data_IF_008566710458
#
_entry.id   IF_008566710458
#
_cell.length_a   1.000
_cell.length_b   1.000
_cell.length_c   1.000
_cell.angle_alpha   90.00
_cell.angle_beta   90.00
_cell.angle_gamma   90.00
#
_symmetry.space_group_name_H-M   'P 1'
#
loop_
_entity.id
_entity.type
_entity.pdbx_description
1 polymer ?
#
# COMPACT_ATOMS: atom_id res chain seq x y z
N UNK A 1 -26.34 -2.15 -14.90
CA UNK A 1 -25.16 -1.95 -15.58
C UNK A 1 -25.74 -1.01 -16.62
N UNK A 2 -24.99 0.20 -16.36
CA UNK A 2 -26.03 1.18 -17.94
C UNK A 2 -25.69 0.59 -19.35
N UNK A 3 -26.82 1.27 -20.28
CA UNK A 3 -26.55 0.58 -21.52
C UNK A 3 -25.84 1.74 -22.26
N UNK A 4 -24.92 2.66 -21.56
CA UNK A 4 -24.39 3.70 -22.00
C UNK A 4 -22.73 3.31 -21.38
N UNK A 5 -22.35 1.95 -20.66
CA UNK A 5 -21.02 1.71 -20.74
C UNK A 5 -21.08 0.93 -21.34
N UNK A 6 -22.12 -0.34 -22.01
CA UNK A 6 -21.82 -1.32 -23.21
C UNK A 6 -21.81 -0.74 -24.62
N UNK A 7 -22.06 0.58 -24.65
CA UNK A 7 -22.29 1.15 -26.16
C UNK A 7 -20.40 1.67 -26.17
N UNK A 8 -20.21 2.11 -24.93
CA UNK A 8 -18.15 2.73 -25.51
C UNK A 8 -17.66 1.03 -24.88
N UNK A 9 -18.11 0.46 -24.79
CA UNK A 9 -17.32 -1.04 -24.49
C UNK A 9 -17.21 -1.80 -25.60
N UNK A 10 -18.25 -1.90 -26.59
CA UNK A 10 -18.56 -2.01 -28.07
C UNK A 10 -17.96 -1.91 -29.08
N UNK A 11 -17.93 -0.09 -28.52
CA UNK A 11 -17.12 1.18 -29.58
C UNK A 11 -15.33 0.48 -29.41
N UNK A 12 -14.95 0.24 -28.39
CA UNK A 12 -13.77 0.34 -27.65
C UNK A 12 -13.03 -1.37 -28.69
N UNK A 13 -14.22 -2.94 -27.82
CA UNK A 13 -14.14 -3.95 -28.79
C UNK A 13 -13.65 -3.36 -30.96
N UNK A 14 -14.64 -2.77 -31.21
CA UNK A 14 -14.61 -2.60 -32.86
C UNK A 14 -13.67 -1.96 -32.84
N UNK A 15 -13.01 -1.50 -32.47
CA UNK A 15 -11.75 -0.60 -32.51
C UNK A 15 -10.51 -1.51 -33.00
N UNK A 16 -10.75 -2.30 -31.21
CA UNK A 16 -9.41 -3.08 -31.11
C UNK A 16 -9.74 -4.63 -32.50
N UNK A 17 -10.34 -4.97 -32.82
CA UNK A 17 -10.67 -5.69 -33.63
C UNK A 17 -10.39 -4.93 -34.84
N UNK A 18 -10.68 -3.78 -35.48
CA UNK A 18 -9.81 -2.91 -36.75
C UNK A 18 -8.40 -2.95 -36.78
N UNK A 19 -8.13 -2.18 -35.51
CA UNK A 19 -6.83 -1.83 -35.23
C UNK A 19 -5.99 -3.09 -35.02
N UNK A 20 -6.38 -4.66 -35.23
CA UNK A 20 -5.40 -5.47 -35.60
C UNK A 20 -5.07 -5.83 -37.01
N UNK A 21 -6.14 -5.05 -37.76
CA UNK A 21 -5.76 -5.51 -39.20
C UNK A 21 -5.34 -4.32 -39.97
N UNK A 22 -4.82 -3.24 -39.49
CA UNK A 22 -4.06 -1.80 -40.07
C UNK A 22 -2.62 -1.71 -39.56
N UNK A 23 -1.87 -1.32 -40.32
CA UNK A 23 -0.17 -0.46 -40.09
C UNK A 23 -0.49 0.59 -40.76
N UNK A 24 0.03 2.18 -40.11
CA UNK A 24 -0.79 3.18 -39.58
C UNK A 24 -1.01 4.48 -40.77
N UNK A 25 -2.20 4.27 -40.65
CA UNK A 25 -3.46 5.45 -40.68
C UNK A 25 -4.17 5.55 -39.62
N UNK A 26 -3.95 7.08 -39.76
CA UNK A 26 -4.46 7.95 -38.47
C UNK A 26 -6.30 7.21 -38.66
N UNK A 27 -7.17 6.39 -37.84
CA UNK A 27 -8.16 6.09 -38.04
C UNK A 27 -9.12 7.61 -38.33
N UNK A 28 -9.81 7.67 -39.03
CA UNK A 28 -11.05 8.99 -39.44
C UNK A 28 -11.88 8.77 -37.94
N UNK A 29 -12.23 7.65 -36.80
CA UNK A 29 -12.84 7.90 -36.16
C UNK A 29 -12.23 8.49 -34.63
N UNK A 30 -11.09 9.24 -34.91
CA UNK A 30 -10.85 10.01 -33.32
C UNK A 30 -11.68 10.88 -32.90
N UNK A 31 -12.08 11.63 -34.43
CA UNK A 31 -13.33 12.75 -33.67
C UNK A 31 -14.62 12.91 -33.15
N UNK A 32 -14.98 11.14 -33.73
CA UNK A 32 -16.14 10.59 -32.93
C UNK A 32 -16.07 9.94 -31.47
N UNK A 33 -14.53 9.90 -31.01
CA UNK A 33 -14.27 9.52 -29.66
C UNK A 33 -14.13 10.89 -29.11
N UNK A 34 -13.34 11.71 -29.74
CA UNK A 34 -13.23 13.08 -29.28
C UNK A 34 -14.20 13.82 -29.22
N UNK A 35 -15.98 13.35 -29.82
CA UNK A 35 -17.24 14.16 -29.56
C UNK A 35 -17.69 13.41 -28.55
N UNK A 36 -17.55 12.21 -27.97
CA UNK A 36 -18.14 11.49 -26.89
C UNK A 36 -17.78 11.74 -26.11
N UNK A 37 -16.33 11.72 -25.51
CA UNK A 37 -15.60 12.26 -24.80
C UNK A 37 -16.08 13.86 -23.81
N UNK A 38 -16.12 14.66 -25.11
CA UNK A 38 -16.84 15.97 -24.65
C UNK A 38 -18.41 16.11 -24.19
N UNK A 39 -19.01 14.81 -24.39
CA UNK A 39 -20.17 15.46 -24.17
C UNK A 39 -20.30 14.35 -22.59
N UNK A 40 -19.89 13.59 -22.62
CA UNK A 40 -19.70 12.82 -20.77
C UNK A 40 -18.68 14.22 -20.02
N UNK A 41 -17.57 14.78 -20.34
CA UNK A 41 -17.17 15.77 -19.70
C UNK A 41 -18.24 16.64 -19.26
N UNK A 42 -18.90 17.25 -20.43
CA UNK A 42 -20.38 18.32 -19.98
C UNK A 42 -21.25 17.87 -19.05
N UNK A 43 -21.27 16.57 -19.58
CA UNK A 43 -22.73 15.95 -18.64
C UNK A 43 -22.36 15.57 -16.73
N UNK A 44 -20.84 15.62 -17.30
CA UNK A 44 -20.04 15.25 -15.37
C UNK A 44 -20.17 16.83 -14.99
N UNK A 45 -19.81 17.93 -15.55
CA UNK A 45 -19.47 19.10 -15.20
C UNK A 45 -21.26 19.57 -14.81
N UNK A 46 -22.39 18.87 -15.39
CA UNK A 46 -24.03 19.60 -14.87
C UNK A 46 -24.02 18.80 -13.76
N UNK A 47 -23.38 17.37 -13.45
CA UNK A 47 -23.80 16.36 -12.42
C UNK A 47 -23.01 16.92 -11.19
N UNK A 48 -21.97 17.61 -11.33
CA UNK A 48 -20.79 18.15 -10.15
C UNK A 48 -21.81 19.37 -9.80
N UNK A 49 -22.36 20.78 -10.64
CA UNK A 49 -23.30 21.48 -10.46
C UNK A 49 -24.31 21.09 -9.50
N UNK A 50 -25.57 20.03 -10.37
CA UNK A 50 -26.51 19.75 -9.56
C UNK A 50 -25.93 19.33 -8.08
N UNK A 51 -25.03 18.33 -7.51
CA UNK A 51 -24.64 17.92 -6.19
C UNK A 51 -24.24 19.09 -5.74
N UNK A 52 -23.83 20.07 -5.88
CA UNK A 52 -23.60 21.53 -5.70
C UNK A 52 -24.10 21.87 -4.82
N UNK A 53 -25.66 22.07 -6.12
CA UNK A 53 -26.72 23.07 -5.19
C UNK A 53 -27.33 22.34 -4.44
N UNK A 54 -27.56 20.62 -4.11
CA UNK A 54 -27.99 20.13 -3.30
C UNK A 54 -27.70 20.34 -1.93
N UNK A 55 -26.19 20.64 -2.14
CA UNK A 55 -25.18 20.27 -0.69
C UNK A 55 -25.82 22.04 -0.39
N UNK A 56 -25.86 23.28 -1.01
CA UNK A 56 -25.96 24.41 -0.33
C UNK A 56 -27.19 24.15 0.19
N UNK A 57 -28.45 23.68 -0.64
CA UNK A 57 -29.89 23.85 -0.07
C UNK A 57 -29.95 23.35 1.48
N UNK A 58 -29.40 21.93 1.69
CA UNK A 58 -28.99 21.13 2.90
C UNK A 58 -28.44 22.27 3.77
N UNK A 59 -27.09 22.78 3.45
CA UNK A 59 -26.59 24.15 4.52
C UNK A 59 -27.77 25.38 4.52
N UNK A 60 -28.19 25.89 4.30
CA UNK A 60 -29.37 26.60 4.51
C UNK A 60 -30.40 26.52 5.42
N UNK A 61 -30.96 24.65 5.06
CA UNK A 61 -31.86 24.26 5.41
C UNK A 61 -31.21 23.66 7.39
N UNK A 62 -29.99 23.51 7.52
CA UNK A 62 -29.37 23.32 8.87
C UNK A 62 -29.06 24.52 9.40
N UNK A 63 -28.79 25.61 8.77
CA UNK A 63 -28.85 27.53 9.38
C UNK A 63 -30.14 27.57 9.67
N UNK A 64 -31.07 26.94 9.37
CA UNK A 64 -32.41 27.54 9.78
C UNK A 64 -32.71 27.03 10.75
N UNK A 65 -32.57 25.63 10.95
CA UNK A 65 -33.02 24.72 12.28
C UNK A 65 -32.05 25.38 13.46
N UNK A 66 -30.87 25.31 13.55
CA UNK A 66 -30.00 25.94 14.48
C UNK A 66 -30.76 27.41 15.27
N UNK A 67 -31.29 28.12 14.13
CA UNK A 67 -31.40 29.41 14.44
C UNK A 67 -32.83 29.01 15.22
N UNK A 68 -33.57 28.59 15.12
CA UNK A 68 -34.83 28.27 15.63
C UNK A 68 -34.57 27.61 16.87
N UNK A 69 -33.83 26.47 17.09
CA UNK A 69 -33.13 25.96 18.19
C UNK A 69 -32.48 26.75 19.21
N UNK A 70 -32.20 28.00 19.08
CA UNK A 70 -31.53 28.82 19.70
C UNK A 70 -33.02 29.71 20.03
N UNK A 71 -33.83 30.01 19.54
CA UNK A 71 -34.69 30.83 20.29
C UNK A 71 -36.21 30.13 21.31
N UNK A 72 -35.85 28.42 22.07
CA UNK A 72 -36.75 28.84 22.41
C UNK A 72 -36.00 28.18 23.69
N UNK A 73 -35.29 29.00 24.61
CA UNK A 73 -34.30 29.06 25.77
C UNK A 73 -33.95 30.22 25.97
N UNK A 74 -35.00 30.82 26.58
CA UNK A 74 -35.26 31.48 27.97
C UNK A 74 -36.31 31.81 28.45
N UNK A 75 -35.97 30.82 29.63
CA UNK A 75 -36.75 30.55 30.74
C UNK A 75 -36.11 31.59 31.50
N UNK A 76 -36.60 32.08 32.54
CA UNK A 76 -35.81 33.25 33.12
C UNK A 76 -35.22 32.18 34.76
N UNK A 77 -34.04 32.10 34.79
CA UNK A 77 -33.38 31.57 36.05
C UNK A 77 -34.18 32.41 37.23
N UNK A 78 -34.96 31.30 38.26
CA UNK A 78 -35.13 31.30 39.71
C UNK A 78 -33.48 31.32 40.26
N UNK A 79 -33.56 31.85 41.60
CA UNK A 79 -32.05 32.38 42.34
C UNK A 79 -31.68 31.22 42.96
N UNK A 80 -30.38 31.36 43.07
CA UNK A 80 -29.57 30.73 44.21
C UNK A 80 -29.22 29.11 44.52
N UNK A 81 -28.54 29.03 43.59
CA UNK A 81 -27.21 27.73 43.89
C UNK A 81 -25.51 28.02 43.94
N UNK A 82 -24.87 27.72 45.11
CA UNK A 82 -23.42 27.99 45.03
C UNK A 82 -22.74 27.63 43.46
N UNK A 83 -21.63 28.44 43.83
CA UNK A 83 -20.60 28.36 42.88
C UNK A 83 -20.10 26.56 42.71
N UNK A 84 -20.19 26.30 41.78
CA UNK A 84 -19.84 24.39 41.18
C UNK A 84 -18.45 24.94 41.13
N UNK A 85 -17.67 23.69 41.24
CA UNK A 85 -15.84 23.88 41.75
C UNK A 85 -14.99 23.72 40.41
N UNK A 86 -14.50 24.41 40.09
CA UNK A 86 -13.82 24.68 39.12
C UNK A 86 -13.63 23.57 38.72
N UNK A 87 -13.88 23.12 37.29
CA UNK A 87 -13.64 21.75 36.65
C UNK A 87 -12.13 21.51 36.44
N UNK A 88 -12.13 20.34 36.93
CA UNK A 88 -10.47 19.61 37.33
C UNK A 88 -9.68 20.11 35.93
N UNK A 89 -8.29 20.88 36.02
CA UNK A 89 -7.76 20.91 34.26
C UNK A 89 -8.13 19.24 33.65
N UNK A 90 -8.30 19.48 32.53
CA UNK A 90 -8.39 18.49 31.67
C UNK A 90 -6.92 17.90 31.45
N UNK A 91 -6.54 16.83 32.01
CA UNK A 91 -4.94 16.66 32.19
C UNK A 91 -4.80 15.91 30.05
N UNK A 92 -3.53 16.61 30.09
CA UNK A 92 -3.11 15.63 28.60
C UNK A 92 -3.07 14.64 28.53
N UNK A 93 -3.21 14.68 27.13
CA UNK A 93 -3.44 12.53 27.06
C UNK A 93 -1.92 11.93 27.19
N UNK A 94 -2.16 11.24 28.01
CA UNK A 94 -0.75 10.61 28.47
C UNK A 94 0.09 10.32 27.11
N UNK A 95 1.47 11.07 26.93
CA UNK A 95 2.53 10.22 26.34
C UNK A 95 2.85 8.83 26.08
N UNK A 96 2.01 8.30 25.10
CA UNK A 96 2.57 6.69 24.83
C UNK A 96 1.62 6.20 23.74
N UNK A 97 1.61 6.82 22.70
CA UNK A 97 0.72 7.05 21.34
C UNK A 97 1.75 5.75 20.79
N UNK A 98 1.26 4.81 21.17
CA UNK A 98 2.39 3.58 20.17
C UNK A 98 2.68 3.57 18.94
N UNK A 99 3.52 4.37 18.22
CA UNK A 99 3.78 4.09 16.86
C UNK A 99 4.38 3.14 16.23
N UNK A 100 3.61 2.60 14.97
CA UNK A 100 3.93 1.65 14.28
C UNK A 100 5.13 2.28 13.24
N UNK A 101 5.87 1.44 13.43
CA UNK A 101 7.12 1.96 12.38
C UNK A 101 7.11 0.85 11.01
N UNK A 102 6.89 2.13 9.58
CA UNK A 102 6.73 0.87 8.10
C UNK A 102 7.64 1.64 7.63
N UNK A 103 8.58 0.76 6.73
CA UNK A 103 9.62 0.85 6.02
C UNK A 103 9.09 0.27 4.27
N UNK A 104 7.82 1.10 3.63
CA UNK A 104 7.03 0.90 2.44
C UNK A 104 7.80 0.90 1.34
N UNK A 105 9.35 2.13 1.47
CA UNK A 105 10.03 2.00 0.06
C UNK A 105 11.62 1.85 0.75
N UNK A 106 12.62 1.86 0.05
CA UNK A 106 13.86 1.84 0.51
C UNK A 106 14.53 2.75 0.78
N UNK A 107 14.02 4.35 0.87
CA UNK A 107 14.47 5.44 1.11
C UNK A 107 13.00 6.42 1.65
N UNK A 108 12.12 5.48 2.32
CA UNK A 108 11.04 6.04 3.47
C UNK A 108 10.61 5.27 4.36
N UNK A 109 11.32 6.12 5.58
CA UNK A 109 11.04 5.41 6.88
C UNK A 109 9.70 6.27 7.22
N UNK A 110 8.58 5.44 7.37
CA UNK A 110 7.09 6.24 8.17
C UNK A 110 6.85 5.84 9.80
N UNK A 111 6.33 6.59 11.03
CA UNK A 111 5.93 6.10 11.77
C UNK A 111 4.70 6.47 11.82
N UNK A 112 3.47 5.62 11.98
CA UNK A 112 2.01 6.46 12.23
C UNK A 112 1.55 5.71 13.71
N UNK A 113 0.76 6.32 13.80
CA UNK A 113 -0.31 6.09 15.13
C UNK A 113 -1.04 4.45 14.28
N UNK A 114 -2.06 4.21 15.31
CA UNK A 114 -2.92 3.15 15.37
C UNK A 114 -3.99 3.33 14.38
N UNK A 115 -4.56 4.74 14.25
CA UNK A 115 -5.62 5.77 13.74
C UNK A 115 -5.01 6.05 12.58
N UNK A 116 -4.20 6.59 12.21
CA UNK A 116 -3.96 6.78 11.25
C UNK A 116 -4.01 5.88 9.53
N UNK A 117 -4.79 6.75 8.33
CA UNK A 117 -5.12 6.07 7.55
C UNK A 117 -4.55 6.47 6.20
N UNK A 118 -3.55 5.53 6.19
CA UNK A 118 -2.49 5.41 5.30
C UNK A 118 -2.62 4.89 3.81
N UNK A 119 -2.11 5.14 2.21
CA UNK A 119 -2.05 4.43 1.45
C UNK A 119 -0.98 4.34 0.98
N UNK A 120 0.25 3.80 1.16
CA UNK A 120 1.34 4.10 -0.19
C UNK A 120 0.75 3.32 -1.59
N UNK A 121 0.42 4.53 -2.66
CA UNK A 121 0.24 4.03 -3.56
C UNK A 121 1.40 3.49 -4.42
N UNK A 122 2.59 4.57 -3.82
CA UNK A 122 3.46 3.71 -5.29
C UNK A 122 4.80 4.68 -4.09
N UNK A 123 6.33 4.51 -4.60
CA UNK A 123 7.59 4.87 -3.97
C UNK A 123 7.30 6.59 -3.83
N UNK A 124 6.97 7.48 -5.11
CA UNK A 124 6.85 8.98 -4.69
C UNK A 124 5.59 9.11 -4.79
N UNK A 125 4.70 8.22 -4.14
CA UNK A 125 3.10 8.56 -4.10
C UNK A 125 2.80 8.13 -2.27
N UNK A 126 2.10 9.01 -1.69
CA UNK A 126 1.12 8.77 -0.37
C UNK A 126 0.03 9.41 -0.18
N UNK A 127 -0.90 8.25 0.22
CA UNK A 127 -2.51 8.95 0.01
C UNK A 127 -2.51 9.18 1.73
N UNK A 128 -2.29 10.17 2.10
CA UNK A 128 -2.58 10.08 3.80
C UNK A 128 -4.20 10.73 4.09
N UNK A 129 -5.46 10.02 4.22
CA UNK A 129 -6.43 10.42 4.33
C UNK A 129 -7.12 10.93 6.06
N UNK A 130 -6.32 11.08 6.94
CA UNK A 130 -6.39 11.06 8.50
C UNK A 130 -5.30 10.43 9.18
N UNK A 131 -5.27 11.55 10.19
CA UNK A 131 -4.64 10.83 11.29
C UNK A 131 -3.18 11.36 11.74
N UNK A 132 -1.96 10.79 11.60
CA UNK A 132 -0.62 11.45 12.01
C UNK A 132 -0.04 10.86 11.66
N UNK A 133 1.29 11.12 10.56
CA UNK A 133 2.21 10.12 9.77
C UNK A 133 3.72 11.44 10.03
N UNK A 134 4.51 10.31 10.55
CA UNK A 134 5.85 11.21 10.49
C UNK A 134 6.90 10.44 9.85
N UNK A 135 7.67 11.19 8.79
CA UNK A 135 8.37 10.48 7.64
C UNK A 135 10.02 10.65 7.61
N UNK A 136 10.51 10.33 7.36
CA UNK A 136 12.10 10.55 6.87
C UNK A 136 11.94 10.11 5.54
N UNK A 137 12.64 10.64 4.47
CA UNK A 137 12.75 10.48 3.39
C UNK A 137 14.10 11.02 2.93
N UNK A 138 14.87 9.84 2.03
CA UNK A 138 16.79 10.11 2.39
C UNK A 138 16.51 10.59 0.70
N UNK A 139 17.41 11.25 0.69
CA UNK A 139 18.14 11.82 -0.65
C UNK A 139 17.96 10.71 -1.23
N UNK A 140 17.60 10.66 -2.53
CA UNK A 140 17.15 9.39 -3.36
C UNK A 140 18.64 10.06 -4.86
N UNK A 141 19.56 9.19 -5.02
CA UNK A 141 20.85 9.57 -6.07
C UNK A 141 20.15 9.89 -7.58
N UNK A 142 18.27 9.63 -7.64
CA UNK A 142 17.55 10.75 -8.88
C UNK A 142 16.46 11.06 -7.81
N UNK A 143 16.69 12.27 -7.77
CA UNK A 143 16.09 13.14 -7.17
C UNK A 143 14.47 13.16 -7.71
N UNK A 144 13.41 12.50 -7.23
CA UNK A 144 12.07 12.61 -7.79
C UNK A 144 11.38 12.45 -6.10
N UNK A 145 10.72 13.43 -6.11
CA UNK A 145 10.33 14.65 -4.89
C UNK A 145 8.94 13.19 -4.52
N UNK A 146 8.85 12.84 -3.42
CA UNK A 146 7.88 12.28 -2.89
C UNK A 146 6.59 12.98 -2.52
N UNK A 147 5.20 12.73 -3.44
CA UNK A 147 3.86 13.51 -2.89
C UNK A 147 3.00 12.89 -1.78
N UNK A 148 2.64 13.61 -0.84
CA UNK A 148 2.15 13.33 0.18
C UNK A 148 0.55 13.94 -0.45
N UNK A 149 -0.62 13.04 -0.69
CA UNK A 149 -1.72 13.58 -1.13
C UNK A 149 -2.35 13.46 0.42
N UNK A 150 -3.40 14.71 0.82
CA UNK A 150 -4.44 14.80 1.85
C UNK A 150 -5.65 15.01 1.57
N UNK A 151 -6.68 14.99 2.26
CA UNK A 151 -8.01 15.77 1.61
C UNK A 151 -7.74 17.24 1.63
N UNK A 152 -7.21 18.08 2.29
CA UNK A 152 -6.97 19.44 1.78
C UNK A 152 -6.05 19.95 1.46
N UNK A 153 -4.82 19.25 1.41
CA UNK A 153 -3.33 19.25 1.00
C UNK A 153 -2.51 18.73 -0.13
N UNK A 154 -1.75 19.13 -0.85
CA UNK A 154 -0.82 17.97 -1.48
C UNK A 154 0.89 18.42 -1.22
N UNK A 155 1.31 17.66 -0.43
CA UNK A 155 2.33 18.00 -0.12
C UNK A 155 3.71 17.59 -0.59
N UNK A 156 4.82 18.41 -1.30
CA UNK A 156 6.10 17.51 -2.27
C UNK A 156 6.92 18.19 -1.76
N UNK A 157 7.51 16.27 -1.07
CA UNK A 157 8.72 16.12 0.01
C UNK A 157 10.21 15.84 -0.87
N UNK A 158 11.09 16.36 -0.72
CA UNK A 158 12.38 15.70 -1.10
C UNK A 158 13.73 16.08 -0.06
N UNK A 159 13.74 14.80 0.42
CA UNK A 159 15.34 14.89 1.53
C UNK A 159 15.11 15.63 2.48
N UNK A 160 13.47 14.99 3.20
CA UNK A 160 13.47 15.73 4.45
C UNK A 160 13.01 14.62 5.72
N UNK A 161 13.16 15.37 6.80
CA UNK A 161 12.12 14.64 8.23
C UNK A 161 11.29 15.76 8.61
N UNK A 162 9.95 15.18 8.46
CA UNK A 162 8.73 15.66 8.68
C UNK A 162 7.45 15.08 9.30
N UNK A 163 6.62 15.61 10.14
CA UNK A 163 5.18 15.48 10.60
C UNK A 163 4.16 15.75 9.64
N UNK A 164 3.14 15.20 9.64
CA UNK A 164 1.63 15.34 8.86
C UNK A 164 0.57 15.10 9.73
N UNK A 165 -0.30 16.08 10.11
CA UNK A 165 -1.02 15.68 11.00
C UNK A 165 -2.85 16.12 9.77
N UNK A 166 -3.18 15.29 9.80
CA UNK A 166 -4.69 15.26 8.99
C UNK A 166 -5.73 15.15 10.09
N UNK A 167 -6.84 16.44 10.06
CA UNK A 167 -7.47 16.90 10.63
C UNK A 167 -8.56 17.30 10.12
N UNK A 168 -9.62 17.74 11.27
CA UNK A 168 -11.02 18.22 10.58
C UNK A 168 -10.63 19.95 10.18
N UNK A 169 -9.74 20.48 10.40
CA UNK A 169 -9.50 21.47 10.35
C UNK A 169 -8.54 21.72 9.25
N UNK A 170 -8.22 20.76 8.66
CA UNK A 170 -7.15 20.65 7.45
C UNK A 170 -6.03 19.69 7.76
N UNK A 171 -4.61 20.23 6.95
CA UNK A 171 -3.17 19.15 6.91
C UNK A 171 -2.39 20.64 7.55
N UNK A 172 -1.53 20.09 8.73
CA UNK A 172 -0.58 20.42 9.35
C UNK A 172 0.18 19.89 8.80
N UNK A 173 1.69 20.88 8.86
CA UNK A 173 2.94 20.22 8.48
C UNK A 173 3.87 20.92 9.45
N UNK A 174 4.99 19.87 9.96
CA UNK A 174 5.98 20.32 10.82
C UNK A 174 6.79 19.93 9.91
N UNK A 175 8.03 20.62 9.68
CA UNK A 175 9.44 20.30 8.95
C UNK A 175 10.37 20.34 10.72
N UNK A 176 11.25 19.11 10.59
CA UNK A 176 12.44 19.02 11.37
C UNK A 176 13.77 18.94 10.66
N UNK A 177 13.93 18.45 9.23
CA UNK A 177 15.05 19.17 8.57
C UNK A 177 14.64 19.29 6.83
N UNK A 178 14.84 19.84 6.36
CA UNK A 178 15.00 19.54 4.38
C UNK A 178 13.84 21.07 4.61
N UNK A 179 13.36 20.97 3.32
CA UNK A 179 12.23 21.76 3.17
C UNK A 179 10.95 20.77 1.85
N UNK A 180 10.08 21.26 2.12
CA UNK A 180 8.82 21.06 1.47
C UNK A 180 8.09 21.97 1.07
N UNK A 181 7.41 21.37 -0.07
CA UNK A 181 6.15 22.58 -0.84
C UNK A 181 4.60 21.92 -0.83
N UNK A 182 4.03 22.90 -0.09
CA UNK A 182 2.25 22.78 -0.10
C UNK A 182 1.64 22.96 -0.33
N UNK A 183 0.82 22.57 -1.48
CA UNK A 183 -0.18 23.18 -2.48
C UNK A 183 -1.33 22.74 -1.91
N UNK A 184 -2.08 24.09 -1.84
CA UNK A 184 -3.26 24.45 -0.72
C UNK A 184 -4.35 24.81 -2.11
N UNK A 185 -5.04 24.52 -2.70
CA UNK A 185 -5.41 24.95 -3.59
C UNK A 185 -4.37 25.25 -4.82
N UNK A 186 -5.04 26.77 -5.62
CA UNK A 186 -3.62 27.25 -5.44
C UNK A 186 -3.28 27.81 -5.86
N UNK A 187 -2.94 27.56 -4.58
CA UNK A 187 -1.62 28.42 -3.94
C UNK A 187 -0.52 26.91 -3.49
N UNK A 188 0.79 27.66 -3.57
CA UNK A 188 1.76 27.43 -3.13
C UNK A 188 2.49 27.49 -1.84
N UNK A 189 3.00 27.00 -0.70
CA UNK A 189 3.32 27.70 -0.02
C UNK A 189 5.07 26.85 0.87
N UNK A 190 5.73 27.48 0.63
CA UNK A 190 6.77 26.85 0.99
C UNK A 190 7.31 26.77 2.27
N UNK A 191 7.33 25.39 2.95
CA UNK A 191 7.85 25.27 4.57
C UNK A 191 9.63 25.08 4.59
N UNK A 192 10.11 25.42 5.15
CA UNK A 192 11.52 25.42 5.61
C UNK A 192 11.86 24.44 6.96
N UNK A 193 13.06 24.05 7.09
CA UNK A 193 13.55 23.75 7.89
C UNK A 193 12.97 24.65 9.23
N UNK A 194 12.66 23.70 10.54
CA UNK A 194 12.45 23.73 11.60
C UNK A 194 11.01 25.09 11.29
N UNK A 195 10.20 24.85 10.59
CA UNK A 195 9.02 25.97 10.46
C UNK A 195 7.80 24.77 10.86
N UNK A 196 6.79 25.22 11.12
CA UNK A 196 5.16 24.67 10.59
C UNK A 196 4.37 25.65 9.90
N UNK A 197 3.87 24.91 9.81
CA UNK A 197 2.39 25.20 8.53
C UNK A 197 1.22 24.59 9.17
N UNK A 198 0.44 25.72 9.87
CA UNK A 198 -0.91 25.14 10.51
C UNK A 198 -1.85 24.85 9.59
N UNK A 199 -2.75 24.44 9.81
CA UNK A 199 -4.11 23.79 9.40
C UNK A 199 -4.82 24.69 8.89
N UNK A 200 -4.74 25.20 7.49
CA UNK A 200 -5.27 25.99 6.48
C UNK A 200 -4.63 27.68 6.41
N UNK A 201 -3.22 27.39 7.28
CA UNK A 201 -2.65 28.21 7.00
C UNK A 201 -2.04 28.59 5.99
N UNK A 202 -1.56 30.03 5.09
CA UNK A 202 -0.77 29.99 4.42
C UNK A 202 0.68 30.90 4.88
N UNK A 203 1.19 31.15 5.79
CA UNK A 203 2.25 31.64 5.97
C UNK A 203 2.98 30.58 6.97
N UNK A 204 3.76 30.34 6.89
CA UNK A 204 4.71 29.28 8.14
C UNK A 204 5.11 29.76 9.15
N UNK A 205 5.27 29.01 10.03
CA UNK A 205 5.49 29.99 11.43
C UNK A 205 6.79 28.88 12.40
N UNK A 206 7.36 29.16 13.17
CA UNK A 206 8.85 28.65 14.03
C UNK A 206 7.76 27.06 14.44
N UNK A 207 8.67 26.32 13.95
CA UNK A 207 8.14 24.83 14.88
C UNK A 207 8.37 24.85 16.06
N UNK A 208 7.64 24.54 17.09
CA UNK A 208 7.44 24.82 18.83
C UNK A 208 8.55 23.44 19.15
N UNK A 209 9.28 24.01 20.06
CA UNK A 209 10.25 23.28 20.81
C UNK A 209 10.44 21.40 20.92
N UNK A 210 8.89 21.15 21.67
CA UNK A 210 8.49 20.07 21.88
C UNK A 210 8.19 18.97 20.74
N UNK A 211 7.25 19.66 20.06
CA UNK A 211 7.13 19.29 18.59
C UNK A 211 8.47 18.65 17.97
N UNK A 212 9.35 19.52 17.58
CA UNK A 212 10.66 19.65 17.29
C UNK A 212 11.14 18.20 17.82
N UNK A 213 11.43 18.18 19.43
CA UNK A 213 11.88 17.09 20.05
C UNK A 213 11.09 15.91 20.00
N UNK A 214 10.22 15.68 19.92
CA UNK A 214 9.12 14.53 19.30
C UNK A 214 9.74 14.17 18.10
N UNK A 215 9.74 14.73 17.10
CA UNK A 215 10.28 14.35 16.00
C UNK A 215 11.95 14.00 15.91
N UNK A 216 12.73 14.44 16.97
CA UNK A 216 13.64 14.30 16.78
C UNK A 216 14.08 12.83 17.48
N UNK A 217 13.33 12.46 18.17
CA UNK A 217 13.44 11.45 19.09
C UNK A 217 12.92 10.14 18.27
N UNK A 218 12.09 10.14 17.23
CA UNK A 218 11.40 8.87 16.37
C UNK A 218 12.45 9.09 15.04
N UNK A 219 12.94 10.40 15.05
CA UNK A 219 14.43 9.88 14.07
C UNK A 219 15.64 10.21 14.49
N UNK A 220 16.51 9.81 15.22
CA UNK A 220 17.80 9.69 15.87
C UNK A 220 19.23 10.54 14.90
N UNK A 221 19.77 11.41 14.38
CA UNK A 221 20.74 12.03 13.46
C UNK A 221 21.28 10.97 13.16
N UNK A 222 21.67 9.96 14.22
CA UNK A 222 23.23 9.19 14.49
C UNK A 222 22.86 7.59 13.85
N UNK A 223 21.95 7.37 13.46
CA UNK A 223 22.04 6.15 12.55
C UNK A 223 21.88 6.86 10.64
N UNK A 224 23.74 6.80 10.69
CA UNK A 224 24.20 6.94 9.38
C UNK A 224 23.54 5.57 8.59
N UNK A 225 22.41 6.02 7.50
CA UNK A 225 22.31 5.12 6.42
C UNK A 225 23.64 4.55 6.12
N UNK A 226 23.97 3.62 6.32
CA UNK A 226 25.12 3.14 5.37
C UNK A 226 25.12 3.42 4.57
N UNK A 227 25.86 4.96 3.70
CA UNK A 227 26.26 5.24 2.67
C UNK A 227 26.69 4.08 2.02
N UNK A 228 25.74 3.59 1.37
CA UNK A 228 26.48 3.18 -0.19
C UNK A 228 27.16 3.82 -0.97
N UNK A 229 28.62 3.09 -0.62
CA UNK A 229 29.42 4.30 -1.75
C UNK A 229 29.74 3.98 -2.69
N UNK A 230 29.20 5.10 -3.48
CA UNK A 230 28.68 4.59 -5.12
C UNK A 230 29.71 4.22 -5.77
N UNK A 231 29.94 2.71 -6.18
CA UNK A 231 30.71 1.86 -6.66
C UNK A 231 30.77 2.41 -7.92
N UNK A 232 31.79 3.15 -7.78
CA UNK A 232 32.82 3.77 -8.79
C UNK A 232 32.76 2.95 -10.02
N UNK A 233 31.83 3.12 -11.39
CA UNK A 233 31.17 2.66 -12.30
C UNK A 233 32.47 2.00 -13.28
N UNK A 234 33.37 0.41 -13.20
CA UNK A 234 34.63 0.66 -13.56
C UNK A 234 34.38 0.31 -15.11
N UNK A 235 34.91 1.22 -15.42
CA UNK A 235 35.66 1.44 -17.03
C UNK A 235 34.86 0.24 -17.93
N UNK A 236 33.60 -0.07 -19.11
CA UNK A 236 33.68 -0.96 -19.86
C UNK A 236 35.44 -1.61 -20.83
N UNK A 237 35.65 -1.98 -20.27
CA UNK A 237 36.75 -3.07 -21.01
C UNK A 237 36.25 -3.71 -21.69
N UNK A 238 35.74 -3.96 -23.37
CA UNK A 238 35.26 -4.40 -24.47
C UNK A 238 35.88 -4.93 -24.57
N UNK A 239 35.88 -6.72 -23.92
CA UNK A 239 36.32 -8.25 -25.32
C UNK A 239 35.35 -8.95 -25.27
N UNK A 240 35.14 -9.20 -26.82
CA UNK A 240 34.28 -10.31 -27.32
C UNK A 240 35.02 -11.69 -26.86
N UNK A 241 34.24 -12.47 -26.96
CA UNK A 241 34.47 -14.15 -27.26
C UNK A 241 33.18 -14.82 -27.06
N UNK A 242 32.63 -15.08 -28.73
CA UNK A 242 31.18 -15.81 -28.92
C UNK A 242 31.72 -17.37 -28.41
N UNK A 243 30.67 -17.71 -27.72
CA UNK A 243 30.69 -19.17 -27.32
C UNK A 243 30.07 -20.21 -28.60
N UNK A 244 31.07 -20.99 -29.42
CA UNK A 244 30.68 -21.83 -30.70
C UNK A 244 29.60 -22.52 -30.05
N UNK A 245 28.80 -22.78 -30.95
CA UNK A 245 27.56 -23.84 -30.38
C UNK A 245 27.64 -24.92 -31.41
N UNK A 246 27.71 -26.50 -30.28
CA UNK A 246 28.20 -27.78 -30.62
C UNK A 246 26.39 -28.10 -31.38
N UNK A 247 27.04 -28.82 -32.41
CA UNK A 247 25.96 -29.58 -33.44
C UNK A 247 25.94 -31.18 -32.66
N UNK A 248 24.87 -31.59 -32.00
CA UNK A 248 24.67 -33.13 -31.93
C UNK A 248 23.80 -33.61 -32.32
N UNK A 249 23.39 -34.36 -33.71
CA UNK A 249 23.37 -35.89 -34.04
C UNK A 249 21.92 -36.41 -33.57
N UNK A 250 21.17 -36.11 -34.75
CA UNK A 250 20.03 -36.94 -34.62
C UNK A 250 20.82 -38.76 -34.75
N UNK A 251 19.70 -39.64 -34.25
CA UNK A 251 19.56 -40.94 -34.26
C UNK A 251 18.06 -41.32 -33.73
N UNK A 252 17.77 -42.70 -34.27
CA UNK A 252 16.53 -42.99 -34.62
C UNK A 252 16.64 -44.31 -33.24
N UNK A 253 15.33 -44.27 -32.92
CA UNK A 253 15.91 -45.84 -32.36
C UNK A 253 13.87 -46.46 -31.73
N UNK A 254 13.38 -46.80 -32.50
CA UNK A 254 11.90 -47.71 -32.96
C UNK A 254 12.05 -48.62 -31.38
N UNK A 255 11.12 -48.36 -30.71
CA UNK A 255 10.82 -49.29 -29.49
C UNK A 255 9.28 -49.57 -29.42
N UNK A 256 8.70 -50.44 -28.41
CA UNK A 256 7.42 -51.24 -28.74
C UNK A 256 6.17 -50.51 -28.31
N UNK A 257 5.44 -51.20 -29.28
CA UNK A 257 3.78 -50.74 -28.43
C UNK A 257 2.87 -51.78 -27.93
N UNK A 258 2.83 -50.69 -26.34
CA UNK A 258 1.96 -50.78 -25.38
C UNK A 258 0.70 -51.49 -25.70
N UNK A 259 0.10 -52.16 -24.83
CA UNK A 259 -1.31 -52.12 -24.90
C UNK A 259 -2.34 -51.70 -24.59
N UNK A 260 -3.38 -51.22 -25.36
CA UNK A 260 -4.39 -50.39 -25.55
C UNK A 260 -5.68 -50.64 -23.83
N UNK A 261 -5.59 -50.58 -22.77
CA UNK A 261 -6.48 -50.53 -21.47
C UNK A 261 -7.78 -49.96 -22.39
N UNK A 262 -8.61 -50.53 -21.62
CA UNK A 262 -10.25 -50.24 -22.27
C UNK A 262 -10.48 -49.24 -21.70
N UNK A 263 -11.49 -48.21 -22.83
CA UNK A 263 -11.99 -47.01 -22.63
C UNK A 263 -12.84 -46.68 -21.57
N UNK A 264 -12.64 -46.31 -20.27
CA UNK A 264 -13.23 -45.89 -19.53
C UNK A 264 -14.02 -44.46 -19.91
N UNK A 265 -15.53 -44.52 -19.92
CA UNK A 265 -15.99 -43.01 -20.05
C UNK A 265 -15.39 -42.12 -19.35
N UNK A 266 -14.83 -41.13 -20.10
CA UNK A 266 -14.31 -39.78 -19.30
C UNK A 266 -15.37 -38.57 -19.08
N UNK A 267 -15.74 -39.18 -17.25
CA UNK A 267 -16.29 -37.82 -17.11
C UNK A 267 -15.38 -36.68 -17.27
N UNK A 268 -15.37 -36.35 -17.95
CA UNK A 268 -14.60 -34.57 -18.00
C UNK A 268 -15.56 -34.11 -16.63
N UNK A 269 -14.96 -34.03 -15.53
CA UNK A 269 -15.44 -33.27 -14.69
C UNK A 269 -14.59 -31.65 -14.94
N UNK A 270 -15.16 -31.01 -16.84
CA UNK A 270 -15.09 -30.12 -16.68
C UNK A 270 -16.11 -29.23 -15.87
N UNK A 271 -16.45 -29.48 -14.40
CA UNK A 271 -17.63 -28.61 -13.82
C UNK A 271 -17.00 -27.07 -13.97
N UNK A 272 -17.23 -26.55 -15.02
CA UNK A 272 -16.47 -24.77 -15.44
C UNK A 272 -17.30 -24.15 -14.04
N UNK A 273 -16.05 -24.00 -12.88
CA UNK A 273 -16.35 -23.07 -11.84
C UNK A 273 -16.76 -21.54 -12.49
N UNK A 274 -17.77 -21.30 -11.99
CA UNK A 274 -18.26 -19.68 -12.68
C UNK A 274 -17.35 -18.87 -11.85
N UNK A 275 -16.75 -18.64 -12.89
CA UNK A 275 -16.04 -17.09 -12.48
C UNK A 275 -16.63 -16.33 -11.92
N UNK A 276 -17.48 -15.95 -11.82
CA UNK A 276 -18.29 -15.04 -11.37
C UNK A 276 -18.95 -15.16 -9.72
N UNK A 277 -18.80 -16.44 -10.01
CA UNK A 277 -18.83 -16.97 -8.05
C UNK A 277 -17.58 -16.38 -7.72
N UNK A 278 -16.62 -16.99 -8.28
CA UNK A 278 -15.35 -16.46 -7.66
C UNK A 278 -14.42 -15.06 -7.45
N UNK A 279 -15.33 -14.45 -8.25
CA UNK A 279 -14.90 -12.94 -8.16
C UNK A 279 -16.12 -12.19 -6.97
N UNK A 280 -17.19 -12.44 -6.62
CA UNK A 280 -17.96 -12.94 -5.67
C UNK A 280 -17.42 -13.03 -4.29
N UNK A 281 -16.77 -13.98 -4.28
CA UNK A 281 -16.17 -14.53 -2.83
C UNK A 281 -14.99 -13.64 -2.73
N UNK A 282 -13.94 -13.50 -3.59
CA UNK A 282 -13.06 -12.42 -3.25
C UNK A 282 -13.25 -10.91 -2.86
N UNK A 283 -14.38 -11.11 -3.43
CA UNK A 283 -14.70 -9.39 -3.15
C UNK A 283 -15.23 -9.11 -1.87
N UNK A 284 -16.14 -10.41 -0.90
CA UNK A 284 -16.97 -10.31 0.12
C UNK A 284 -15.67 -10.66 1.35
N UNK A 285 -14.69 -11.09 0.73
CA UNK A 285 -13.63 -11.52 1.49
C UNK A 285 -13.12 -10.14 2.01
N UNK A 286 -12.23 -9.45 0.38
CA UNK A 286 -11.87 -8.17 0.57
C UNK A 286 -12.68 -6.89 1.80
N UNK A 287 -14.34 -6.97 1.45
CA UNK A 287 -14.99 -6.44 2.08
C UNK A 287 -14.47 -6.96 3.91
N UNK A 288 -14.70 -7.89 4.05
CA UNK A 288 -15.06 -8.13 5.29
C UNK A 288 -13.28 -8.14 6.05
N UNK A 289 -12.42 -7.82 5.57
CA UNK A 289 -10.90 -7.46 5.59
C UNK A 289 -10.76 -6.14 5.69
N UNK A 290 -11.46 -5.22 5.02
CA UNK A 290 -11.69 -4.07 5.13
C UNK A 290 -12.38 -3.16 6.40
N UNK A 291 -13.64 -4.39 6.88
CA UNK A 291 -14.67 -3.98 8.19
C UNK A 291 -13.65 -5.23 9.17
N UNK A 292 -12.71 -5.29 8.99
CA UNK A 292 -11.77 -6.14 10.19
C UNK A 292 -12.85 -7.36 10.53
N UNK A 293 -13.46 -7.40 9.96
CA UNK A 293 -14.34 -8.87 10.69
C UNK A 293 -13.46 -10.18 10.17
N UNK A 294 -12.25 -10.55 10.70
CA UNK A 294 -10.88 -11.54 10.32
C UNK A 294 -11.92 -12.60 10.63
N UNK A 295 -12.47 -13.10 11.36
CA UNK A 295 -12.87 -14.60 11.18
C UNK A 295 -13.64 -14.86 9.84
N UNK A 296 -15.12 -13.68 9.69
CA UNK A 296 -15.55 -14.13 8.36
C UNK A 296 -14.78 -13.83 7.36
N UNK A 297 -13.53 -13.36 7.28
CA UNK A 297 -12.44 -13.15 5.95
C UNK A 297 -11.94 -14.16 5.57
N UNK A 298 -11.25 -15.07 6.78
CA UNK A 298 -10.88 -16.24 6.46
C UNK A 298 -11.67 -17.17 6.23
N UNK A 299 -12.82 -17.50 6.33
CA UNK A 299 -13.63 -18.18 5.80
C UNK A 299 -14.06 -18.21 4.36
N UNK A 300 -14.34 -17.07 3.82
CA UNK A 300 -14.74 -16.71 2.77
C UNK A 300 -13.27 -16.63 2.15
N UNK A 301 -11.95 -16.37 2.50
CA UNK A 301 -10.67 -16.77 1.92
C UNK A 301 -10.87 -18.21 1.65
N UNK A 302 -10.75 -19.60 2.88
CA UNK A 302 -10.19 -20.24 2.89
C UNK A 302 -11.88 -21.12 1.67
N UNK A 303 -13.06 -20.72 1.28
CA UNK A 303 -13.90 -20.93 0.94
C UNK A 303 -13.63 -20.73 -0.99
N UNK A 304 -12.73 -19.62 -1.35
CA UNK A 304 -12.42 -19.70 -2.57
C UNK A 304 -10.63 -20.04 -3.08
N UNK A 305 -10.32 -20.09 -1.64
CA UNK A 305 -9.18 -20.78 -1.97
C UNK A 305 -9.00 -22.36 -2.34
N UNK A 306 -10.22 -23.24 -1.83
CA UNK A 306 -11.12 -24.55 -1.84
C UNK A 306 -11.53 -24.61 -3.69
N UNK A 307 -11.88 -23.60 -4.29
CA UNK A 307 -12.76 -23.60 -5.31
C UNK A 307 -11.91 -23.07 -6.79
N UNK A 308 -10.73 -22.39 -6.21
CA UNK A 308 -9.64 -21.83 -7.38
C UNK A 308 -8.82 -22.50 -7.90
N UNK A 309 -8.52 -22.96 -9.33
CA UNK A 309 -7.81 -23.47 -9.96
C UNK A 309 -6.47 -23.67 -9.20
N UNK A 310 -5.71 -24.60 -8.84
CA UNK A 310 -4.08 -24.38 -8.52
C UNK A 310 -3.06 -23.58 -9.41
N UNK A 311 -2.03 -22.76 -8.91
CA UNK A 311 -1.45 -21.88 -9.77
C UNK A 311 -1.71 -20.87 -10.58
N UNK A 312 -3.32 -20.57 -10.56
CA UNK A 312 -3.85 -19.32 -10.79
C UNK A 312 -3.53 -17.93 -10.12
N UNK A 313 -3.53 -17.06 -11.18
CA UNK A 313 -3.39 -15.55 -10.01
C UNK A 313 -4.09 -15.30 -8.98
N UNK A 314 -5.30 -15.72 -9.08
CA UNK A 314 -6.47 -15.49 -7.44
C UNK A 314 -6.35 -16.69 -6.96
N UNK A 315 -5.44 -17.59 -6.89
CA UNK A 315 -4.89 -18.43 -5.80
C UNK A 315 -3.88 -17.56 -5.00
N UNK A 316 -2.77 -17.37 -5.99
CA UNK A 316 -1.75 -16.19 -5.60
C UNK A 316 -2.29 -15.37 -4.28
N UNK A 317 -3.27 -14.49 -5.21
CA UNK A 317 -3.98 -13.51 -4.08
C UNK A 317 -4.37 -13.18 -2.81
N UNK A 318 -5.23 -15.11 -2.91
CA UNK A 318 -5.83 -15.56 -2.19
C UNK A 318 -4.82 -15.97 -0.90
N UNK A 319 -4.03 -16.69 -0.86
CA UNK A 319 -3.05 -17.40 -0.65
C UNK A 319 -2.39 -16.33 0.68
N UNK A 320 -2.30 -14.95 0.14
CA UNK A 320 -1.40 -14.04 0.31
C UNK A 320 -2.38 -13.20 1.49
N UNK A 321 -3.68 -12.80 0.99
CA UNK A 321 -4.46 -12.49 2.13
C UNK A 321 -4.78 -13.38 3.21
N UNK A 322 -4.76 -14.77 2.58
CA UNK A 322 -5.31 -15.89 4.42
C UNK A 322 -3.99 -15.17 5.15
N UNK A 323 -2.88 -15.61 4.45
CA UNK A 323 -1.85 -14.85 5.77
C UNK A 323 -1.80 -13.86 6.01
N UNK A 324 -2.36 -12.91 5.88
CA UNK A 324 -2.45 -11.49 6.34
C UNK A 324 -3.29 -11.51 7.60
N UNK A 325 -4.49 -12.22 7.11
CA UNK A 325 -5.66 -12.42 8.18
C UNK A 325 -5.63 -12.99 8.93
N UNK A 326 -4.70 -14.49 8.91
CA UNK A 326 -4.22 -15.11 10.06
C UNK A 326 -2.91 -14.01 10.96
N UNK A 327 -2.77 -13.08 10.48
CA UNK A 327 -1.70 -12.26 11.27
C UNK A 327 -2.69 -12.19 11.98
N UNK A 328 -3.17 -11.28 11.54
CA UNK A 328 -4.26 -10.14 12.56
C UNK A 328 -5.03 -11.11 13.72
N UNK A 329 -5.37 -12.43 13.03
CA UNK A 329 -5.98 -13.55 14.22
C UNK A 329 -5.01 -13.84 15.08
N UNK A 330 -3.68 -13.93 15.03
CA UNK A 330 -2.72 -14.45 15.91
C UNK A 330 -2.47 -15.83 15.57
N UNK A 331 -3.13 -16.46 14.38
CA UNK A 331 -2.82 -17.76 14.21
C UNK A 331 -1.23 -18.02 13.21
N UNK A 332 -0.70 -18.45 13.86
CA UNK A 332 0.70 -18.49 13.36
C UNK A 332 0.74 -19.52 12.36
N UNK A 333 -0.01 -20.98 12.73
CA UNK A 333 0.29 -22.13 12.16
C UNK A 333 -0.68 -22.25 10.50
N UNK A 334 -1.83 -21.12 10.47
CA UNK A 334 -2.02 -20.64 9.19
C UNK A 334 -1.71 -19.97 8.91
N UNK A 335 -1.41 -19.07 8.75
CA UNK A 335 -0.17 -17.69 8.27
C UNK A 335 1.40 -18.61 7.43
N UNK A 336 1.58 -19.25 8.51
CA UNK A 336 2.64 -20.05 7.94
C UNK A 336 2.22 -21.26 6.82
N UNK A 337 1.37 -21.81 7.02
CA UNK A 337 0.75 -22.45 6.08
C UNK A 337 0.72 -22.28 4.64
N UNK A 338 0.07 -20.43 5.03
CA UNK A 338 -0.37 -19.96 3.73
C UNK A 338 0.59 -19.60 2.75
N UNK A 339 1.75 -19.21 3.81
CA UNK A 339 3.13 -18.56 3.18
C UNK A 339 4.11 -19.67 2.16
N UNK A 340 3.68 -20.82 3.10
CA UNK A 340 4.62 -21.58 2.09
C UNK A 340 4.13 -22.58 0.99
N UNK A 341 2.45 -22.71 1.17
CA UNK A 341 2.30 -23.49 -0.22
C UNK A 341 1.97 -21.82 -1.43
N UNK A 342 2.16 -20.77 -0.85
CA UNK A 342 2.08 -19.73 -1.76
C UNK A 342 3.68 -20.11 -2.53
N UNK A 343 4.79 -20.01 -1.62
CA UNK A 343 6.30 -20.13 -2.22
C UNK A 343 6.59 -21.35 -3.25
N UNK A 344 5.45 -22.60 -2.99
CA UNK A 344 5.55 -23.60 -3.79
C UNK A 344 4.70 -23.88 -5.29
N UNK A 345 3.57 -22.90 -4.81
CA UNK A 345 2.79 -22.51 -6.09
C UNK A 345 2.52 -21.89 -7.12
N UNK A 346 3.76 -20.58 -6.73
CA UNK A 346 3.83 -19.22 -7.16
C UNK A 346 5.38 -19.43 -7.28
N UNK A 347 6.09 -19.98 -7.82
CA UNK A 347 7.68 -19.54 -7.65
C UNK A 347 8.24 -18.63 -8.92
N UNK A 348 7.32 -18.25 -9.46
CA UNK A 348 7.95 -16.79 -10.85
C UNK A 348 6.49 -16.00 -10.05
N UNK A 349 6.09 -15.54 -8.86
CA UNK A 349 5.05 -14.64 -8.70
C UNK A 349 6.14 -13.52 -8.51
N UNK A 350 5.65 -12.38 -8.51
CA UNK A 350 6.82 -10.90 -8.78
C UNK A 350 6.66 -10.80 -6.75
N UNK A 351 5.79 -11.42 -5.82
CA UNK A 351 6.19 -11.30 -4.48
C UNK A 351 6.63 -12.21 -3.89
N UNK A 352 7.56 -13.13 -4.95
CA UNK A 352 8.24 -14.07 -4.04
C UNK A 352 8.76 -13.66 -3.18
N UNK A 353 9.20 -12.65 -3.36
CA UNK A 353 10.55 -12.00 -2.20
C UNK A 353 10.09 -12.13 -1.34
N UNK A 354 8.96 -11.00 -1.71
CA UNK A 354 8.03 -10.08 0.20
C UNK A 354 7.51 -11.66 0.82
N UNK A 355 6.96 -12.46 0.07
CA UNK A 355 6.28 -13.76 0.72
C UNK A 355 7.66 -14.64 1.82
N UNK A 356 8.77 -14.06 0.97
CA UNK A 356 9.92 -15.10 1.51
C UNK A 356 10.36 -14.48 2.49
N UNK A 357 10.53 -13.48 2.69
CA UNK A 357 10.97 -12.14 3.97
C UNK A 357 9.93 -12.32 4.96
N UNK A 358 8.21 -12.46 4.75
CA UNK A 358 7.34 -12.63 5.55
C UNK A 358 7.71 -14.08 6.48
N UNK A 359 7.93 -15.13 5.70
CA UNK A 359 8.21 -16.23 6.36
C UNK A 359 9.25 -16.02 7.06
N UNK A 360 10.11 -16.04 6.89
CA UNK A 360 11.55 -15.58 7.30
C UNK A 360 11.03 -15.14 9.10
N UNK A 361 10.23 -13.97 8.76
CA UNK A 361 10.08 -12.63 9.89
C UNK A 361 9.24 -13.85 10.89
N UNK A 362 8.31 -14.34 10.28
CA UNK A 362 7.46 -15.30 11.37
C UNK A 362 8.27 -16.02 12.31
N UNK A 363 9.01 -16.77 11.45
CA UNK A 363 10.21 -17.30 12.36
C UNK A 363 11.38 -16.62 13.24
N UNK A 364 11.26 -15.67 12.97
CA UNK A 364 11.97 -14.79 14.03
C UNK A 364 11.35 -14.47 15.11
N UNK A 365 9.71 -14.13 14.85
CA UNK A 365 8.87 -13.60 15.84
C UNK A 365 8.44 -14.88 17.19
N UNK A 366 8.08 -16.12 16.61
CA UNK A 366 7.41 -16.67 16.54
C UNK A 366 7.76 -18.99 16.69
N UNK A 367 8.69 -18.52 15.40
CA UNK A 367 8.65 -19.71 15.15
C UNK A 367 10.19 -20.29 16.08
N UNK A 368 10.55 -21.83 15.76
CA UNK A 368 11.12 -22.01 16.56
C UNK A 368 12.56 -21.46 15.93
N UNK A 369 13.98 -20.92 16.64
CA UNK A 369 15.14 -20.27 15.94
C UNK A 369 15.76 -21.63 15.37
N UNK A 370 15.95 -23.12 15.45
CA UNK A 370 15.81 -23.57 13.85
C UNK A 370 15.51 -23.75 12.43
N UNK A 371 14.28 -23.00 12.34
CA UNK A 371 14.04 -22.40 11.18
C UNK A 371 14.18 -21.34 10.60
N UNK A 372 14.56 -20.59 10.96
CA UNK A 372 15.19 -18.90 11.01
C UNK A 372 16.24 -18.81 10.21
N UNK A 373 17.37 -19.92 10.54
CA UNK A 373 18.78 -20.05 9.71
C UNK A 373 18.64 -20.64 8.40
N UNK A 374 17.95 -21.63 7.91
CA UNK A 374 17.69 -22.03 7.11
C UNK A 374 16.45 -21.06 6.20
N UNK A 375 15.60 -20.71 6.28
CA UNK A 375 15.26 -19.61 5.54
C UNK A 375 15.60 -18.21 5.28
N UNK A 376 16.49 -17.96 5.79
CA UNK A 376 17.37 -17.05 5.83
C UNK A 376 18.75 -17.00 4.57
N UNK A 377 19.19 -18.31 4.97
CA UNK A 377 20.04 -18.79 4.05
C UNK A 377 19.51 -18.90 2.78
N UNK A 378 18.21 -19.43 2.48
CA UNK A 378 17.23 -19.59 1.29
C UNK A 378 17.46 -18.12 0.38
N UNK A 379 16.52 -17.15 1.55
CA UNK A 379 16.42 -16.12 1.21
C UNK A 379 17.79 -15.64 0.43
N UNK A 380 18.42 -15.41 0.87
CA UNK A 380 19.98 -14.90 0.53
C UNK A 380 20.40 -15.37 -1.15
N UNK A 381 20.32 -16.76 -1.17
CA UNK A 381 20.52 -17.48 -2.30
C UNK A 381 19.55 -17.37 -3.57
N UNK A 382 17.91 -16.86 -3.19
CA UNK A 382 17.14 -16.94 -3.97
C UNK A 382 17.65 -15.40 -4.81
N UNK A 383 17.35 -14.35 -3.48
CA UNK A 383 18.04 -12.85 -3.72
C UNK A 383 19.04 -12.15 -3.65
N UNK A 384 20.36 -12.67 -3.70
CA UNK A 384 21.47 -11.88 -2.99
C UNK A 384 21.56 -10.36 -2.64
N UNK A 385 20.70 -9.71 -3.86
CA UNK A 385 20.66 -8.46 -3.77
C UNK A 385 19.07 -7.91 -3.63
N UNK A 386 18.31 -8.86 -2.81
CA UNK A 386 16.93 -8.57 -2.54
C UNK A 386 17.11 -7.15 -1.22
N UNK A 387 15.81 -6.63 -1.18
CA UNK A 387 15.92 -5.43 -0.77
C UNK A 387 16.32 -5.35 1.16
N UNK A 388 15.83 -6.99 1.85
CA UNK A 388 16.29 -7.35 3.43
C UNK A 388 17.37 -7.85 2.99
N UNK A 389 18.53 -8.10 2.24
CA UNK A 389 19.55 -8.68 2.18
C UNK A 389 20.25 -8.59 3.23
N UNK A 390 20.51 -7.19 3.18
CA UNK A 390 21.66 -6.83 4.60
C UNK A 390 21.46 -7.22 6.28
N UNK A 391 19.79 -7.20 5.92
CA UNK A 391 19.18 -7.93 7.45
C UNK A 391 19.54 -9.29 7.69
N UNK A 392 19.10 -10.19 6.35
CA UNK A 392 19.48 -11.32 6.83
C UNK A 392 20.92 -11.94 6.95
N UNK A 393 22.01 -11.19 6.64
CA UNK A 393 23.26 -11.45 6.02
C UNK A 393 23.87 -11.30 8.14
N UNK A 394 23.09 -10.50 8.29
CA UNK A 394 23.17 -9.36 9.82
C UNK A 394 23.07 -10.92 11.02
N UNK A 395 21.58 -11.08 10.58
CA UNK A 395 20.70 -11.86 11.40
C UNK A 395 21.80 -13.15 11.72
N UNK A 396 22.48 -13.79 10.08
CA UNK A 396 22.84 -14.85 10.46
C UNK A 396 24.48 -14.45 10.98
N UNK A 397 24.91 -13.40 10.66
CA UNK A 397 26.10 -13.02 11.17
C UNK A 397 25.97 -13.11 12.75
N UNK A 398 25.34 -12.37 13.38
CA UNK A 398 24.59 -12.19 14.91
C UNK A 398 24.34 -13.18 15.43
N UNK A 399 24.59 -14.85 15.30
CA UNK A 399 24.94 -16.00 16.23
C UNK A 399 25.82 -16.89 14.98
N UNK A 400 26.62 -17.14 16.26
CA UNK A 400 27.16 -16.71 17.70
C UNK A 400 28.80 -16.63 17.86
N UNK A 401 29.38 -16.15 19.16
CA UNK A 401 30.31 -16.27 19.43
C UNK A 401 30.31 -17.80 19.99
N UNK A 402 30.96 -19.40 19.22
CA UNK A 402 31.02 -20.36 19.81
C UNK A 402 32.37 -20.14 20.98
N UNK A 403 31.87 -19.59 22.16
CA UNK A 403 32.57 -19.84 23.55
C UNK A 403 32.47 -21.27 23.40
N UNK A 404 33.22 -22.51 23.45
CA UNK A 404 33.62 -23.47 23.80
C UNK A 404 33.25 -23.44 25.43
N UNK A 405 31.98 -24.62 26.03
CA UNK A 405 32.62 -25.02 27.81
C UNK A 405 33.82 -25.13 27.83
N UNK A 406 34.53 -24.09 28.99
CA UNK A 406 35.65 -24.58 29.54
C UNK A 406 35.37 -26.10 30.23
N UNK A 407 36.22 -26.62 30.77
CA UNK A 407 36.42 -27.88 31.19
C UNK A 407 35.66 -27.85 32.62
#
# INVERSE_FOLDING_TARGET
>A
MNDEFKEVEELFEAMRERGRLAAPLRPAGFDEVAAAMRRLRCRQRLHRGVVLLGIAALAVVAALCIREAAQVRHEPATAAGAPPPPAPPVAPPAAGTILACVEPFDHIVAFMDRTTRVDFAAPDRILLSAGSLALQIQPAPAPRPVIVETPAARVVVQGTVLRLLVGPDGTRVDVLHGKVEVVLGERTVAVGERERLAAGSLVPGPLPTGDAAELQALFPREQPCPTVAAAEAPAPDRQAATPERPAAASAPATGPRTPVPPSVPAESPDQLVDGAQLDDLALRAEEAMRARRWDDARELLEELLARVPAGGAREETGLYDRALVCEQLGDVACRRESLERYLERHPSSALREAVRLDLCRLFERSGPAEELEPCLRVYLSEFPEGRKAAWARELLGTGAPTTPPTD
#
